data_IF_380584579343
#
_entry.id   IF_380584579343
#
_cell.length_a   1.000
_cell.length_b   1.000
_cell.length_c   1.000
_cell.angle_alpha   90.00
_cell.angle_beta   90.00
_cell.angle_gamma   90.00
#
_symmetry.space_group_name_H-M   'P 1'
#
loop_
_entity.id
_entity.type
_entity.pdbx_description
1 polymer ?
#
# COMPACT_ATOMS: atom_id res chain seq x y z
N UNK A 1 19.55 -5.30 4.78
CA UNK A 1 18.78 -3.68 5.35
C UNK A 1 19.03 -3.53 6.12
N UNK A 2 17.73 -4.49 7.19
CA UNK A 2 16.87 -4.71 8.04
C UNK A 2 18.42 -4.12 9.32
N UNK A 3 19.36 -5.13 9.35
CA UNK A 3 20.84 -5.04 9.66
C UNK A 3 21.28 -3.65 9.98
N UNK A 4 21.18 -3.05 8.67
CA UNK A 4 22.03 -1.70 8.86
C UNK A 4 20.96 -0.38 9.34
N UNK A 5 19.85 -0.74 9.11
CA UNK A 5 18.51 0.14 9.63
C UNK A 5 18.75 0.11 11.35
N UNK A 6 19.15 -1.06 11.64
CA UNK A 6 19.62 -1.75 13.66
C UNK A 6 20.85 -0.50 13.75
N UNK A 7 21.69 -0.83 12.73
CA UNK A 7 23.12 0.16 13.20
C UNK A 7 22.58 1.52 13.13
N UNK A 8 22.13 2.48 12.11
CA UNK A 8 22.12 3.63 12.57
C UNK A 8 20.87 4.77 13.17
N UNK A 9 20.22 3.57 13.45
CA UNK A 9 19.00 3.84 14.51
C UNK A 9 19.76 3.73 16.00
N UNK A 10 20.33 2.53 16.47
CA UNK A 10 21.04 1.89 17.55
C UNK A 10 21.73 3.12 17.48
N UNK A 11 22.97 2.83 16.70
CA UNK A 11 24.30 3.88 17.28
C UNK A 11 24.08 4.86 16.60
N UNK A 12 23.47 5.73 16.21
CA UNK A 12 23.42 6.70 15.43
C UNK A 12 23.28 7.65 17.03
N UNK A 13 21.76 7.18 17.80
CA UNK A 13 20.99 7.62 19.00
C UNK A 13 21.90 7.60 20.38
N UNK A 14 23.15 6.53 20.55
CA UNK A 14 24.26 6.79 21.38
C UNK A 14 25.01 8.14 21.92
N UNK A 15 24.88 8.96 21.05
CA UNK A 15 25.48 10.36 21.28
C UNK A 15 24.59 11.44 21.49
N UNK A 16 23.00 11.40 21.75
CA UNK A 16 22.03 11.67 21.71
C UNK A 16 21.51 11.25 23.01
N UNK A 17 21.74 10.73 23.83
CA UNK A 17 21.24 9.63 25.44
C UNK A 17 22.20 9.82 26.60
N UNK A 18 23.04 10.25 26.14
CA UNK A 18 24.09 10.96 27.20
C UNK A 18 23.97 12.39 27.29
N UNK A 19 23.39 13.56 27.28
CA UNK A 19 23.45 14.59 26.68
C UNK A 19 21.84 15.37 27.12
N UNK A 20 21.25 14.54 27.57
CA UNK A 20 19.88 15.06 28.28
C UNK A 20 19.49 14.36 29.51
N UNK A 21 20.30 13.86 30.51
CA UNK A 21 19.87 13.89 31.54
C UNK A 21 18.87 14.86 32.22
N UNK A 22 17.49 14.53 32.46
CA UNK A 22 16.83 15.32 33.11
C UNK A 22 15.73 16.19 32.50
N UNK A 23 14.19 16.07 32.20
CA UNK A 23 12.88 16.86 32.77
C UNK A 23 11.94 15.49 32.26
N UNK A 24 11.35 15.04 32.98
CA UNK A 24 10.05 14.66 33.04
C UNK A 24 8.63 15.28 32.57
N UNK A 25 8.50 15.07 31.68
CA UNK A 25 7.26 15.48 30.87
C UNK A 25 6.25 14.45 30.51
N UNK A 26 5.39 13.79 30.77
CA UNK A 26 4.25 13.10 30.40
C UNK A 26 4.15 12.93 28.91
N UNK A 27 4.05 11.52 28.80
CA UNK A 27 4.03 11.02 27.56
C UNK A 27 2.31 11.01 27.11
N UNK A 28 2.59 11.74 26.42
CA UNK A 28 1.59 11.45 25.53
C UNK A 28 1.95 10.16 24.49
N UNK A 29 1.22 9.09 24.16
CA UNK A 29 1.65 8.25 23.25
C UNK A 29 2.41 8.34 22.32
N UNK A 30 4.05 8.39 21.97
CA UNK A 30 4.41 9.13 20.70
C UNK A 30 4.03 8.12 19.38
N UNK A 31 3.11 8.34 18.82
CA UNK A 31 2.39 7.64 17.79
C UNK A 31 2.63 7.97 16.51
N UNK A 32 3.86 7.46 15.93
CA UNK A 32 4.28 7.94 14.79
C UNK A 32 3.34 7.71 12.99
N UNK A 33 2.93 8.20 12.26
CA UNK A 33 2.63 7.83 11.16
C UNK A 33 3.91 7.39 9.88
N UNK A 34 3.17 6.08 9.41
CA UNK A 34 4.00 5.72 8.06
C UNK A 34 5.11 6.94 7.86
N UNK A 35 5.10 7.58 6.89
CA UNK A 35 5.46 9.00 6.98
C UNK A 35 6.70 9.49 7.73
N UNK A 36 6.41 9.35 8.97
CA UNK A 36 7.14 10.33 10.30
C UNK A 36 8.19 8.40 10.69
N UNK A 37 7.52 7.67 10.58
CA UNK A 37 8.35 6.10 10.63
C UNK A 37 9.54 6.24 9.71
N UNK A 38 8.82 6.40 8.44
CA UNK A 38 9.87 6.46 7.26
C UNK A 38 11.13 7.53 7.60
N UNK A 39 11.15 9.03 8.02
CA UNK A 39 11.88 9.47 8.04
C UNK A 39 12.85 9.20 9.72
N UNK A 40 12.20 8.63 10.45
CA UNK A 40 12.82 7.96 12.05
C UNK A 40 13.58 6.81 11.66
N UNK A 41 13.55 5.99 10.83
CA UNK A 41 14.15 4.70 10.28
C UNK A 41 15.06 4.90 9.05
N UNK A 42 15.09 6.33 8.80
CA UNK A 42 16.32 6.94 7.34
C UNK A 42 15.96 5.71 6.31
N UNK A 43 14.54 5.92 6.24
CA UNK A 43 14.57 4.51 4.97
C UNK A 43 13.23 5.05 4.02
N UNK A 44 13.02 4.87 2.66
CA UNK A 44 12.30 4.81 2.17
C UNK A 44 10.67 4.83 2.40
N UNK A 45 9.25 5.68 2.45
CA UNK A 45 8.40 4.68 2.86
C UNK A 45 8.23 3.79 2.33
N UNK A 46 8.38 3.32 0.81
CA UNK A 46 8.10 1.87 0.79
C UNK A 46 8.31 0.90 0.97
N UNK A 47 9.71 1.25 1.92
CA UNK A 47 10.56 0.22 2.87
C UNK A 47 9.37 0.02 3.90
N UNK A 48 8.54 0.81 4.70
CA UNK A 48 7.80 1.04 5.73
C UNK A 48 6.74 0.11 5.40
N UNK A 49 6.08 0.26 4.20
CA UNK A 49 5.12 -0.41 3.64
C UNK A 49 4.97 -1.98 3.46
N UNK A 50 6.05 -2.35 3.04
CA UNK A 50 7.12 -3.35 2.99
C UNK A 50 7.05 -4.05 3.85
N UNK A 51 7.48 -3.47 5.60
CA UNK A 51 7.63 -4.01 6.37
C UNK A 51 5.99 -4.49 7.34
N UNK A 52 5.53 -3.34 6.98
CA UNK A 52 3.74 -3.42 7.41
C UNK A 52 3.53 -4.86 6.64
N UNK A 53 3.42 -4.78 5.22
CA UNK A 53 3.32 -6.27 4.37
C UNK A 53 3.82 -7.01 5.23
N UNK A 54 4.70 -7.25 5.18
CA UNK A 54 5.14 -8.67 5.46
C UNK A 54 4.93 -9.25 7.35
N UNK A 55 4.04 -8.19 8.14
CA UNK A 55 4.09 -8.49 9.55
C UNK A 55 5.03 -7.85 10.48
N UNK A 56 6.25 -7.62 9.69
CA UNK A 56 7.60 -7.53 10.52
C UNK A 56 7.70 -6.16 10.94
N UNK A 57 6.73 -5.47 11.44
CA UNK A 57 6.90 -4.23 11.95
C UNK A 57 5.87 -4.17 13.03
N UNK A 58 6.05 -3.88 14.09
CA UNK A 58 5.05 -3.61 15.10
C UNK A 58 3.64 -2.64 15.00
N UNK A 59 3.03 -2.36 14.95
CA UNK A 59 1.76 -1.75 14.32
C UNK A 59 0.51 -1.44 15.41
N UNK A 60 0.12 -0.43 15.38
CA UNK A 60 -1.47 -0.12 16.76
C UNK A 60 -2.40 0.56 15.50
N UNK A 61 -3.66 0.22 15.08
CA UNK A 61 -4.84 0.60 14.38
C UNK A 61 -5.40 2.08 15.36
N UNK A 62 -5.39 2.79 14.96
CA UNK A 62 -6.04 4.13 15.85
C UNK A 62 -6.90 4.46 15.01
N UNK A 63 -7.88 5.17 14.96
CA UNK A 63 -9.03 5.67 14.08
C UNK A 63 -9.47 4.99 12.71
N UNK A 64 -8.84 3.97 12.63
CA UNK A 64 -8.82 3.08 11.35
C UNK A 64 -7.65 2.85 10.68
N UNK A 65 -6.28 3.75 11.36
CA UNK A 65 -5.19 4.29 10.46
C UNK A 65 -4.31 3.45 11.35
N UNK A 66 -3.03 3.27 10.62
CA UNK A 66 -1.83 2.87 11.32
C UNK A 66 -1.23 3.43 11.88
N UNK A 67 -0.35 3.07 13.17
CA UNK A 67 0.31 4.29 13.94
C UNK A 67 1.62 3.05 14.61
N UNK A 68 2.29 3.89 14.87
CA UNK A 68 3.68 3.16 15.38
C UNK A 68 4.26 4.08 16.28
N UNK A 69 4.38 3.17 17.61
CA UNK A 69 4.76 3.73 18.80
C UNK A 69 6.16 3.94 18.80
N UNK A 70 6.96 4.76 18.92
CA UNK A 70 8.24 4.72 19.38
C UNK A 70 9.02 3.78 20.21
N UNK A 71 8.82 3.99 21.27
CA UNK A 71 9.36 2.52 22.01
C UNK A 71 9.28 1.23 21.57
N UNK A 72 8.17 0.73 21.22
CA UNK A 72 7.96 -0.58 20.38
C UNK A 72 8.67 -0.80 19.07
N UNK A 73 9.19 0.04 17.84
CA UNK A 73 10.06 0.71 17.25
C UNK A 73 11.29 0.34 17.52
N UNK A 74 11.25 0.79 18.69
CA UNK A 74 12.76 0.92 19.05
C UNK A 74 13.10 -0.47 19.69
N UNK A 75 12.33 -1.34 20.67
CA UNK A 75 12.47 -2.22 20.98
C UNK A 75 12.47 -3.32 19.83
N UNK A 76 11.98 -3.22 18.90
CA UNK A 76 12.04 -4.06 17.56
C UNK A 76 13.26 -3.88 16.93
N UNK A 77 13.99 -2.77 16.86
CA UNK A 77 15.01 -2.48 16.47
C UNK A 77 16.33 -2.85 17.09
N UNK A 78 15.95 -3.40 18.49
CA UNK A 78 16.91 -3.63 18.92
C UNK A 78 17.07 -5.42 19.37
N UNK A 79 15.82 -5.82 19.23
CA UNK A 79 15.70 -7.24 18.83
C UNK A 79 15.22 -7.98 20.12
N UNK A 80 14.36 -6.76 20.81
CA UNK A 80 13.74 -7.21 21.84
C UNK A 80 12.22 -8.20 21.70
N UNK A 81 11.40 -7.50 20.92
CA UNK A 81 10.61 -8.17 20.42
C UNK A 81 10.28 -8.91 19.36
N UNK A 82 9.90 -9.92 19.59
CA UNK A 82 9.29 -10.85 18.49
C UNK A 82 8.21 -9.86 17.62
N UNK A 83 7.79 -9.68 16.62
CA UNK A 83 6.84 -9.10 15.74
C UNK A 83 6.25 -10.58 15.36
N UNK A 84 5.42 -11.65 15.87
CA UNK A 84 4.78 -12.38 15.10
C UNK A 84 3.89 -11.85 13.71
N UNK A 85 4.67 -12.85 12.30
CA UNK A 85 3.82 -12.02 11.30
C UNK A 85 2.72 -12.01 11.78
N UNK A 86 2.05 -11.34 10.85
CA UNK A 86 0.21 -11.18 10.94
C UNK A 86 0.16 -12.23 10.20
N UNK A 87 -0.89 -13.28 10.82
CA UNK A 87 -1.59 -14.52 9.90
C UNK A 87 -1.87 -14.11 8.78
N UNK A 88 -1.02 -14.45 8.04
CA UNK A 88 -0.92 -13.51 6.59
C UNK A 88 -2.73 -13.48 6.46
N UNK A 89 -3.08 -12.58 6.37
CA UNK A 89 -4.38 -12.75 5.49
C UNK A 89 -4.56 -13.26 4.00
N UNK A 90 -5.03 -14.65 4.39
CA UNK A 90 -4.85 -15.21 3.62
C UNK A 90 -5.14 -15.16 1.54
N UNK A 91 -5.89 -13.61 1.84
CA UNK A 91 -6.06 -12.83 0.29
C UNK A 91 -5.71 -12.05 -0.07
N UNK A 92 -5.04 -12.11 -1.27
CA UNK A 92 -4.05 -10.41 -1.75
C UNK A 92 -5.26 -9.27 -1.47
N UNK A 93 -4.94 -7.95 -1.12
CA UNK A 93 -5.65 -7.32 -1.36
C UNK A 93 -5.30 -6.31 -2.40
N UNK A 94 -6.83 -6.02 -3.00
CA UNK A 94 -7.14 -5.53 -4.40
C UNK A 94 -7.99 -4.35 -4.29
N UNK A 95 -7.49 -3.25 -4.83
CA UNK A 95 -8.42 -2.20 -4.71
C UNK A 95 -9.38 -1.60 -6.22
N UNK A 96 -10.33 -2.00 -6.01
CA UNK A 96 -11.28 -1.49 -7.76
C UNK A 96 -11.57 0.14 -7.38
N UNK A 97 -11.30 0.67 -8.53
CA UNK A 97 -11.32 2.60 -8.93
C UNK A 97 -12.03 2.08 -10.48
N UNK A 98 -13.42 2.80 -9.58
CA UNK A 98 -14.54 2.78 -10.72
C UNK A 98 -15.56 3.62 -10.05
N UNK A 99 -16.23 4.61 -10.91
CA UNK A 99 -17.47 5.30 -10.83
C UNK A 99 -18.30 4.71 -11.01
N UNK A 100 -18.27 3.64 -11.61
CA UNK A 100 -19.72 3.05 -12.39
C UNK A 100 -20.16 1.56 -11.05
N UNK A 101 -21.58 2.01 -10.47
CA UNK A 101 -21.74 1.19 -9.26
C UNK A 101 -21.73 -0.31 -9.88
N UNK A 102 -22.46 -0.44 -11.35
CA UNK A 102 -22.41 -2.01 -11.85
C UNK A 102 -21.66 -2.92 -12.28
N UNK A 103 -20.43 -2.02 -12.19
CA UNK A 103 -19.02 -2.54 -12.61
C UNK A 103 -18.05 -2.88 -11.55
N UNK A 104 -18.32 -1.68 -10.38
CA UNK A 104 -18.07 -2.21 -9.18
C UNK A 104 -18.53 -3.30 -8.44
N UNK A 105 -19.86 -3.66 -8.74
CA UNK A 105 -20.80 -4.48 -7.90
C UNK A 105 -20.07 -5.82 -8.53
N UNK A 106 -19.99 -6.29 -10.04
CA UNK A 106 -19.66 -7.06 -10.83
C UNK A 106 -17.98 -7.39 -10.22
N UNK A 107 -17.09 -6.68 -10.17
CA UNK A 107 -15.96 -6.74 -10.21
C UNK A 107 -15.65 -7.07 -8.86
N UNK A 108 -16.36 -6.71 -7.82
CA UNK A 108 -16.43 -7.04 -6.59
C UNK A 108 -16.88 -8.68 -6.16
N UNK A 109 -18.31 -8.44 -6.85
CA UNK A 109 -18.26 -10.12 -6.27
C UNK A 109 -17.52 -11.42 -7.11
N UNK A 110 -16.83 -11.15 -8.25
CA UNK A 110 -16.05 -11.93 -8.64
C UNK A 110 -14.60 -12.18 -7.95
N UNK A 111 -13.91 -10.94 -7.61
CA UNK A 111 -13.06 -11.18 -7.16
C UNK A 111 -13.27 -11.71 -5.41
N UNK A 112 -14.12 -11.38 -4.65
CA UNK A 112 -14.78 -11.87 -3.39
C UNK A 112 -14.63 -13.35 -3.47
N UNK A 113 -15.81 -14.17 -4.67
CA UNK A 113 -15.73 -14.98 -4.15
C UNK A 113 -14.47 -16.11 -4.84
N UNK A 114 -13.79 -15.47 -5.16
CA UNK A 114 -12.02 -15.83 -5.51
C UNK A 114 -11.11 -16.09 -4.48
N UNK A 115 -11.71 -15.27 -3.42
CA UNK A 115 -11.06 -15.05 -2.23
C UNK A 115 -9.74 -13.97 -2.07
N UNK A 116 -10.17 -13.38 -2.64
CA UNK A 116 -9.39 -11.89 -2.61
C UNK A 116 -9.93 -10.98 -1.47
N UNK A 117 -9.17 -10.43 -0.80
CA UNK A 117 -9.54 -9.26 -0.14
C UNK A 117 -10.00 -7.81 -1.26
N UNK A 118 -11.26 -7.40 -1.16
CA UNK A 118 -11.40 -6.45 -2.34
C UNK A 118 -12.28 -4.77 -1.77
N UNK A 119 -11.43 -4.15 -2.16
CA UNK A 119 -11.96 -2.33 -1.14
C UNK A 119 -12.05 -1.66 -2.56
N UNK A 120 -12.85 -0.36 -2.28
CA UNK A 120 -13.48 0.13 -3.67
C UNK A 120 -13.21 1.00 -3.29
N UNK A 121 -12.56 2.07 -4.27
CA UNK A 121 -12.89 3.61 -4.86
C UNK A 121 -13.75 3.92 -5.74
N UNK A 122 -14.31 5.23 -5.38
CA UNK A 122 -15.44 5.50 -6.63
C UNK A 122 -14.61 6.47 -7.66
N UNK A 123 -13.37 7.17 -6.87
CA UNK A 123 -13.08 8.07 -7.82
C UNK A 123 -11.36 8.06 -7.32
N UNK A 124 -10.45 8.62 -7.96
CA UNK A 124 -8.70 8.58 -7.68
C UNK A 124 -8.53 9.17 -6.78
N UNK A 125 -9.05 10.30 -5.82
CA UNK A 125 -8.85 11.11 -4.98
C UNK A 125 -8.94 10.02 -3.32
N UNK A 126 -10.16 9.38 -3.47
CA UNK A 126 -10.54 8.34 -2.41
C UNK A 126 -9.57 7.06 -2.77
N UNK A 127 -9.26 6.78 -3.90
CA UNK A 127 -8.18 5.61 -4.20
C UNK A 127 -6.60 6.34 -3.45
N UNK A 128 -6.66 6.97 -4.24
CA UNK A 128 -5.15 7.69 -3.25
C UNK A 128 -4.61 7.99 -1.92
N UNK A 129 -6.09 8.77 -0.82
CA UNK A 129 -6.29 8.31 0.59
C UNK A 129 -6.49 6.67 0.98
N UNK A 130 -6.85 6.08 0.28
CA UNK A 130 -6.73 4.54 0.29
C UNK A 130 -5.71 3.52 0.56
N UNK A 131 -4.89 4.44 -0.64
CA UNK A 131 -3.33 3.49 -0.84
C UNK A 131 -2.58 4.47 0.39
N UNK A 132 -2.46 5.19 0.67
CA UNK A 132 -1.60 6.18 1.85
C UNK A 132 -2.40 4.96 3.13
N UNK A 133 -3.21 4.70 3.18
CA UNK A 133 -3.25 4.04 4.75
C UNK A 133 -3.14 2.76 4.34
N UNK A 134 -3.55 1.71 3.08
CA UNK A 134 -3.44 0.39 3.02
C UNK A 134 -2.60 0.23 1.94
N UNK A 135 -1.70 -0.59 2.58
CA UNK A 135 -0.99 -1.36 0.78
C UNK A 135 -1.62 -2.58 0.10
N UNK A 136 -1.61 -2.11 -0.89
CA UNK A 136 -2.54 -3.13 -2.10
C UNK A 136 -1.71 -4.00 -2.97
N UNK A 137 -2.00 -5.32 -3.57
CA UNK A 137 -1.45 -5.93 -4.10
C UNK A 137 -1.40 -5.82 -5.75
N UNK A 138 -2.51 -5.16 -5.40
CA UNK A 138 -3.10 -4.90 -7.45
C UNK A 138 -4.41 -3.67 -7.06
N UNK A 139 -4.36 -3.16 -8.18
CA UNK A 139 -4.96 -1.92 -8.38
C UNK A 139 -5.86 -2.27 -9.43
N UNK A 140 -7.09 -2.24 -9.54
CA UNK A 140 -7.97 -2.41 -11.09
C UNK A 140 -8.71 -1.25 -11.41
N UNK A 141 -8.51 -0.30 -12.16
CA UNK A 141 -8.59 1.15 -12.36
C UNK A 141 -9.03 1.45 -13.66
N UNK A 142 -10.14 2.26 -13.67
CA UNK A 142 -10.94 2.52 -14.81
C UNK A 142 -10.03 3.61 -14.99
N UNK A 143 -10.17 4.08 -16.90
CA UNK A 143 -9.69 5.41 -16.89
C UNK A 143 -9.84 6.60 -16.88
N UNK A 144 -11.78 6.88 -17.14
CA UNK A 144 -12.45 7.77 -17.07
C UNK A 144 -13.08 7.97 -15.54
N UNK A 145 -11.96 8.39 -14.66
CA UNK A 145 -12.14 8.42 -13.89
C UNK A 145 -12.39 10.28 -13.18
N UNK A 146 -14.06 10.31 -12.00
CA UNK A 146 -13.44 11.74 -11.75
C UNK A 146 -12.50 12.20 -11.03
N UNK A 147 -12.70 13.62 -11.15
CA UNK A 147 -11.40 14.17 -10.40
C UNK A 147 -9.71 14.19 -10.80
N UNK A 148 -9.49 12.85 -10.33
CA UNK A 148 -8.06 12.43 -10.73
C UNK A 148 -8.53 11.31 -11.69
N UNK A 149 -8.01 11.61 -12.81
CA UNK A 149 -8.12 10.04 -14.19
C UNK A 149 -7.08 9.13 -13.79
N UNK A 150 -7.17 7.84 -14.49
CA UNK A 150 -6.54 6.60 -14.00
C UNK A 150 -5.38 6.56 -13.84
N UNK A 151 -4.95 6.80 -15.14
CA UNK A 151 -3.42 7.20 -15.59
C UNK A 151 -2.66 7.93 -14.73
N UNK A 152 -3.25 9.27 -14.07
CA UNK A 152 -2.53 9.67 -13.05
C UNK A 152 -2.80 9.11 -11.62
N UNK A 153 -3.79 8.52 -11.13
CA UNK A 153 -3.67 7.71 -10.26
C UNK A 153 -2.53 6.44 -10.33
N UNK A 154 -2.46 5.61 -11.37
CA UNK A 154 -1.63 5.10 -11.45
C UNK A 154 0.13 5.70 -11.52
N UNK A 155 0.24 6.93 -11.63
CA UNK A 155 1.93 7.45 -12.04
C UNK A 155 1.56 7.74 -10.36
N UNK A 156 1.02 8.19 -9.54
CA UNK A 156 0.70 8.24 -8.35
C UNK A 156 1.36 7.21 -7.16
N UNK A 157 0.32 6.35 -7.37
CA UNK A 157 0.92 4.77 -6.96
C UNK A 157 2.04 4.44 -7.40
N UNK A 158 2.45 4.21 -8.30
CA UNK A 158 4.11 3.82 -8.82
C UNK A 158 4.75 5.39 -8.25
N UNK A 159 4.39 6.36 -7.69
CA UNK A 159 5.49 7.12 -7.22
C UNK A 159 5.05 6.71 -5.48
N UNK A 160 4.31 6.55 -5.04
CA UNK A 160 4.11 5.89 -3.19
C UNK A 160 5.12 4.57 -3.43
N UNK A 161 4.51 3.19 -4.59
CA UNK A 161 4.61 1.98 -3.83
C UNK A 161 5.67 1.77 -5.17
N UNK A 162 6.33 2.29 -6.01
CA UNK A 162 7.00 1.97 -7.49
C UNK A 162 5.94 0.27 -7.67
N UNK A 163 6.63 -0.17 -8.29
CA UNK A 163 5.96 -1.93 -8.97
C UNK A 163 5.38 -2.85 -8.29
N UNK A 164 5.89 -2.29 -7.10
CA UNK A 164 5.71 -3.62 -5.96
C UNK A 164 3.68 -3.32 -5.90
N UNK A 165 3.11 -2.01 -6.00
CA UNK A 165 1.61 -1.91 -6.31
C UNK A 165 1.65 -2.56 -7.80
N UNK A 166 0.74 -3.84 -8.28
CA UNK A 166 0.43 -4.19 -9.63
C UNK A 166 -0.41 -3.32 -10.12
N UNK A 167 -0.91 -2.91 -11.33
CA UNK A 167 -2.09 -2.31 -11.59
C UNK A 167 -2.39 -3.28 -13.22
N UNK A 168 -4.41 -3.13 -12.89
CA UNK A 168 -4.58 -3.38 -14.27
C UNK A 168 -5.45 -2.47 -14.58
N UNK A 169 -5.37 -2.01 -15.81
CA UNK A 169 -6.35 -0.84 -16.49
C UNK A 169 -7.89 -2.24 -17.30
N UNK A 170 -8.99 -1.42 -16.51
CA UNK A 170 -10.13 -2.52 -16.76
C UNK A 170 -11.01 -0.69 -17.63
N UNK A 171 -11.69 -1.03 -18.86
CA UNK A 171 -11.71 0.26 -19.07
C UNK A 171 -12.88 -0.06 -20.82
N UNK A 172 -13.53 0.91 -20.63
CA UNK A 172 -14.62 0.64 -22.21
C UNK A 172 -14.40 1.92 -23.11
N UNK A 173 -13.15 2.74 -22.85
CA UNK A 173 -13.08 3.58 -23.70
C UNK A 173 -11.36 3.57 -23.61
N UNK A 174 -10.73 2.48 -24.56
CA UNK A 174 -10.08 2.43 -24.75
C UNK A 174 -9.63 3.04 -25.66
N UNK A 175 -8.23 3.65 -25.91
CA UNK A 175 -7.75 4.82 -27.18
C UNK A 175 -6.17 3.95 -27.43
N UNK A 176 -5.15 4.25 -28.43
CA UNK A 176 -4.11 3.49 -28.82
C UNK A 176 -3.64 4.60 -28.04
N UNK A 177 -3.60 6.08 -27.81
CA UNK A 177 -2.72 7.12 -27.06
C UNK A 177 -2.64 6.21 -25.69
N UNK A 178 -4.25 6.50 -25.45
CA UNK A 178 -4.03 5.80 -23.63
C UNK A 178 -3.47 4.29 -23.49
N UNK A 179 -3.48 3.51 -24.19
CA UNK A 179 -2.90 2.10 -24.12
C UNK A 179 -1.11 2.60 -24.33
N UNK A 180 -1.14 3.49 -25.31
CA UNK A 180 0.73 4.00 -24.88
C UNK A 180 0.90 4.30 -23.56
N UNK A 181 0.23 5.14 -23.34
CA UNK A 181 0.19 5.65 -22.00
C UNK A 181 0.36 4.56 -21.02
N UNK A 182 0.06 3.95 -20.79
CA UNK A 182 -0.11 2.71 -19.87
C UNK A 182 0.96 1.91 -19.72
N UNK A 183 1.22 1.63 -20.92
CA UNK A 183 2.80 0.56 -21.24
C UNK A 183 3.74 1.56 -20.82
N UNK A 184 3.76 3.00 -20.84
CA UNK A 184 5.08 3.74 -20.30
C UNK A 184 5.30 4.05 -18.93
N UNK A 185 3.99 4.11 -18.52
CA UNK A 185 3.95 3.81 -16.78
C UNK A 185 3.95 2.46 -16.18
N UNK A 186 4.02 1.60 -16.78
CA UNK A 186 4.40 0.27 -16.49
C UNK A 186 3.25 -1.07 -15.66
N UNK A 187 2.04 -0.23 -16.56
CA UNK A 187 0.97 -1.39 -16.20
C UNK A 187 1.19 -2.68 -16.58
N UNK A 188 1.11 -3.77 -16.07
CA UNK A 188 0.94 -4.85 -16.52
C UNK A 188 -0.10 -5.42 -17.09
N UNK A 189 -1.36 -5.26 -17.14
CA UNK A 189 -2.25 -5.38 -18.10
C UNK A 189 -3.66 -4.46 -18.43
N UNK A 190 -4.15 -4.88 -19.54
CA UNK A 190 -5.22 -3.98 -19.56
C UNK A 190 -6.20 -4.92 -20.25
N UNK A 191 -7.72 -4.97 -19.90
CA UNK A 191 -8.59 -5.42 -19.95
C UNK A 191 -9.95 -4.53 -20.62
N UNK A 192 -10.64 -4.52 -22.06
CA UNK A 192 -11.77 -4.37 -22.51
C UNK A 192 -13.09 -4.24 -21.83
N UNK A 193 -13.65 -3.44 -21.92
CA UNK A 193 -15.31 -3.84 -21.17
C UNK A 193 -15.70 -4.16 -22.56
N UNK A 194 -16.92 -4.95 -23.13
CA UNK A 194 -17.27 -5.98 -21.47
C UNK A 194 -16.10 -7.23 -21.42
N UNK A 195 -15.81 -7.83 -20.72
CA UNK A 195 -14.85 -8.67 -19.82
C UNK A 195 -16.13 -10.02 -19.38
N UNK A 196 -15.43 -11.47 -18.98
CA UNK A 196 -16.18 -12.05 -18.55
C UNK A 196 -15.36 -12.06 -17.44
N UNK A 197 -16.06 -13.26 -16.40
CA UNK A 197 -15.65 -13.98 -15.48
C UNK A 197 -14.43 -14.17 -15.08
N UNK A 198 -14.37 -15.35 -15.90
CA UNK A 198 -12.88 -15.91 -16.32
C UNK A 198 -11.53 -15.37 -16.90
N UNK A 199 -11.90 -14.20 -17.56
CA UNK A 199 -11.07 -13.11 -18.35
C UNK A 199 -10.18 -12.27 -16.91
N UNK A 200 -11.27 -11.92 -16.53
CA UNK A 200 -10.97 -11.24 -15.36
C UNK A 200 -9.97 -11.66 -13.87
N UNK A 201 -10.35 -13.19 -14.00
CA UNK A 201 -9.71 -13.95 -12.92
C UNK A 201 -8.57 -14.13 -13.49
N UNK A 202 -8.38 -14.67 -14.72
CA UNK A 202 -6.89 -15.26 -15.57
C UNK A 202 -5.79 -14.04 -15.18
N UNK A 203 -6.40 -12.89 -15.74
CA UNK A 203 -5.84 -11.50 -15.77
C UNK A 203 -5.19 -11.25 -14.60
N UNK A 204 -6.01 -11.20 -13.55
CA UNK A 204 -5.62 -10.97 -12.30
C UNK A 204 -4.77 -12.04 -11.60
N UNK A 205 -4.95 -13.11 -11.44
CA UNK A 205 -4.03 -14.37 -10.89
C UNK A 205 -2.72 -14.04 -12.30
N UNK A 206 -2.42 -14.06 -13.19
CA UNK A 206 -1.38 -13.76 -14.02
C UNK A 206 -0.30 -12.54 -13.53
N UNK A 207 -0.94 -11.37 -13.31
CA UNK A 207 -0.40 -10.51 -12.80
C UNK A 207 0.07 -10.46 -11.47
N UNK A 208 -0.73 -11.20 -10.22
CA UNK A 208 0.09 -11.04 -8.79
C UNK A 208 1.07 -12.44 -8.81
N UNK A 209 1.15 -13.21 -10.21
CA UNK A 209 2.06 -14.26 -9.54
C UNK A 209 3.49 -13.69 -10.03
N UNK A 210 3.49 -12.86 -10.66
CA UNK A 210 4.35 -11.83 -11.59
C UNK A 210 5.59 -11.09 -10.66
#
# INVERSE_FOLDING_TARGET
>A
MLLFIKCIVIYGHLDWLDVIGGRGTQMAEDLMTSHELADYLKVDLRTVYRYIKQGQIPKVKVGGRWRFRRSDIEAWLRGDMQVEPLAASSGKHILVVDDNPGTVAVLTDILQEAGYNVQVAQNGEEALTMLREIFFDLLIVDLNLPKIGGLALISRAHELYGREVKCIIVTGYASKESAIEAVNLGVQRFLEKPFSASQLLATVKSTLDE
#
